data_IF_175466810980
#
_entry.id   IF_175466810980
#
_cell.length_a   1.000
_cell.length_b   1.000
_cell.length_c   1.000
_cell.angle_alpha   90.00
_cell.angle_beta   90.00
_cell.angle_gamma   90.00
#
_symmetry.space_group_name_H-M   'P 1'
#
loop_
_entity.id
_entity.type
_entity.pdbx_description
1 polymer ?
#
# COMPACT_ATOMS: atom_id res chain seq x y z
N UNK A 1 4.43 13.72 6.23
CA UNK A 1 3.98 13.91 4.66
C UNK A 1 3.01 14.75 4.50
N UNK A 2 2.44 15.20 3.19
CA UNK A 2 1.36 15.37 2.62
C UNK A 2 0.43 14.36 1.64
N UNK A 3 -0.29 14.07 2.50
CA UNK A 3 -1.14 12.45 1.95
C UNK A 3 -1.58 12.55 0.52
N UNK A 4 -1.92 13.85 -0.55
CA UNK A 4 -2.08 13.71 -1.17
C UNK A 4 -0.95 13.39 -2.33
N UNK A 5 0.32 14.05 -1.61
CA UNK A 5 1.45 13.70 -2.67
C UNK A 5 2.63 13.29 -2.83
N UNK A 6 2.40 12.59 -1.21
CA UNK A 6 3.77 12.07 -0.34
C UNK A 6 5.26 12.87 -0.01
N UNK A 7 4.58 14.70 -0.25
CA UNK A 7 5.48 15.31 -0.51
C UNK A 7 5.94 15.52 1.01
N UNK A 8 7.52 16.05 1.45
CA UNK A 8 7.88 16.46 2.90
C UNK A 8 6.97 18.07 3.39
N UNK A 9 6.78 18.15 4.30
CA UNK A 9 6.06 18.89 4.82
C UNK A 9 6.76 20.25 5.91
N UNK A 10 8.75 19.49 5.71
CA UNK A 10 9.73 20.76 5.63
C UNK A 10 10.53 21.07 4.07
N UNK A 11 10.48 20.68 3.61
CA UNK A 11 10.67 20.87 1.90
C UNK A 11 10.34 20.42 1.10
N UNK A 12 9.83 21.49 0.18
CA UNK A 12 8.58 20.49 -0.58
C UNK A 12 8.93 20.08 -2.22
N UNK A 13 10.62 19.98 -2.33
CA UNK A 13 11.01 19.25 -3.21
C UNK A 13 11.43 17.95 -3.19
N UNK A 14 11.38 17.70 -1.41
CA UNK A 14 11.53 16.08 -1.23
C UNK A 14 10.29 15.76 -1.04
N UNK A 15 10.08 14.43 -1.56
CA UNK A 15 9.10 13.40 -1.53
C UNK A 15 9.43 11.75 -0.87
N UNK A 16 9.06 11.99 0.38
CA UNK A 16 9.07 10.93 1.20
C UNK A 16 8.42 9.54 1.01
N UNK A 17 8.79 8.47 1.38
CA UNK A 17 7.70 7.29 0.88
C UNK A 17 8.40 5.99 1.91
N UNK A 18 7.78 4.77 1.99
CA UNK A 18 7.82 4.04 2.40
C UNK A 18 8.02 4.41 4.34
N UNK A 19 8.71 2.92 4.83
CA UNK A 19 8.95 3.09 5.80
C UNK A 19 9.31 4.37 6.61
N UNK A 20 9.92 4.73 6.03
CA UNK A 20 10.53 6.09 6.58
C UNK A 20 9.40 7.74 6.55
N UNK A 21 7.95 7.27 6.18
CA UNK A 21 7.54 8.30 6.47
C UNK A 21 6.05 7.96 7.43
N UNK A 22 6.27 9.18 8.09
CA UNK A 22 4.82 9.29 8.77
C UNK A 22 3.70 9.41 7.71
N UNK A 23 2.96 8.42 8.36
CA UNK A 23 2.20 7.55 6.94
C UNK A 23 0.49 7.82 7.47
N UNK A 24 0.25 8.18 8.59
CA UNK A 24 -1.32 7.88 9.09
C UNK A 24 -1.46 6.50 9.40
N UNK A 25 -2.70 5.85 8.73
CA UNK A 25 -2.96 4.81 9.29
C UNK A 25 -2.69 3.56 8.56
N UNK A 26 -1.87 3.68 7.34
CA UNK A 26 -0.99 2.61 6.46
C UNK A 26 -0.13 2.22 7.55
N UNK A 27 -0.09 0.63 7.64
CA UNK A 27 1.13 0.22 7.92
C UNK A 27 1.88 0.27 6.78
N UNK A 28 3.28 -0.06 7.74
CA UNK A 28 4.39 0.18 7.06
C UNK A 28 4.83 -1.57 6.30
N UNK A 29 4.85 -1.55 4.91
CA UNK A 29 4.92 -2.73 4.13
C UNK A 29 5.52 -2.55 3.21
N UNK A 30 5.82 -3.83 2.25
CA UNK A 30 6.11 -3.37 0.99
C UNK A 30 5.15 -3.38 0.37
N UNK A 31 3.37 -3.91 0.23
CA UNK A 31 2.23 -3.30 -0.39
C UNK A 31 2.45 -1.67 -0.16
N UNK A 32 2.40 -1.27 1.04
CA UNK A 32 1.91 0.62 1.53
C UNK A 32 2.93 1.17 0.58
N UNK A 33 4.11 0.72 0.65
CA UNK A 33 5.91 1.33 -0.24
C UNK A 33 5.38 1.69 -1.70
N UNK A 34 4.82 0.77 -1.77
CA UNK A 34 4.50 0.74 -3.38
C UNK A 34 3.09 1.46 -4.22
N UNK A 35 1.94 1.53 -3.13
CA UNK A 35 1.14 2.03 -3.23
C UNK A 35 1.66 3.82 -3.00
N UNK A 36 2.71 4.16 -2.22
CA UNK A 36 2.88 5.64 -1.87
C UNK A 36 3.79 5.80 -3.17
N UNK A 37 4.47 5.04 -3.54
CA UNK A 37 5.53 5.21 -4.77
C UNK A 37 4.60 5.99 -5.92
N UNK A 38 3.49 5.29 -6.30
CA UNK A 38 2.51 5.16 -7.34
C UNK A 38 2.01 6.99 -7.31
N UNK A 39 1.28 7.33 -5.90
CA UNK A 39 0.97 8.46 -5.87
C UNK A 39 2.08 9.70 -5.79
N UNK A 40 3.40 9.41 -5.23
CA UNK A 40 4.51 10.19 -5.69
C UNK A 40 4.80 10.35 -6.79
N UNK A 41 4.98 9.72 -7.77
CA UNK A 41 5.30 9.79 -9.10
C UNK A 41 4.30 10.07 -10.02
N UNK A 42 2.62 10.14 -9.76
CA UNK A 42 1.76 10.86 -10.38
C UNK A 42 2.06 12.60 -9.64
N UNK A 43 2.21 12.45 -8.79
CA UNK A 43 3.04 14.29 -8.35
C UNK A 43 3.84 14.70 -8.75
N UNK A 44 4.75 14.08 -8.69
CA UNK A 44 6.18 14.87 -9.34
C UNK A 44 5.82 14.54 -11.02
N UNK A 45 5.53 14.10 -11.26
CA UNK A 45 5.08 14.22 -12.78
C UNK A 45 4.14 15.58 -12.91
N UNK A 46 3.14 15.47 -12.37
CA UNK A 46 2.07 16.55 -12.69
C UNK A 46 2.88 17.78 -12.36
N UNK A 47 3.49 18.22 -11.60
CA UNK A 47 4.46 19.34 -10.76
C UNK A 47 5.54 19.71 -11.77
N UNK A 48 6.31 18.53 -12.43
CA UNK A 48 6.86 18.80 -13.56
C UNK A 48 6.50 19.19 -15.10
N UNK A 49 5.52 18.67 -15.05
CA UNK A 49 4.87 19.16 -16.58
C UNK A 49 3.60 19.58 -16.61
N UNK A 50 3.29 19.57 -15.49
CA UNK A 50 1.92 20.59 -15.69
C UNK A 50 0.33 19.89 -16.15
N UNK A 51 0.71 18.21 -16.04
CA UNK A 51 0.25 16.93 -16.48
C UNK A 51 -1.31 17.14 -15.25
N UNK A 52 -2.06 16.57 -15.66
CA UNK A 52 -3.20 16.07 -14.49
C UNK A 52 -3.10 15.21 -13.45
N UNK A 53 -3.02 15.38 -12.48
CA UNK A 53 -3.12 14.56 -11.18
C UNK A 53 -4.30 14.16 -10.54
N UNK A 54 -4.70 13.10 -10.87
CA UNK A 54 -6.13 12.31 -9.75
C UNK A 54 -6.13 12.39 -8.22
N UNK A 55 -6.69 12.59 -8.32
CA UNK A 55 -6.91 11.90 -6.70
C UNK A 55 -6.15 10.52 -5.78
N UNK A 56 -5.25 11.19 -4.62
CA UNK A 56 -4.61 10.26 -4.23
C UNK A 56 -5.36 8.72 -3.74
N UNK A 57 -4.97 7.48 -3.98
CA UNK A 57 -5.91 6.31 -3.49
C UNK A 57 -4.57 5.61 -3.33
N UNK A 58 -4.80 5.01 -2.15
CA UNK A 58 -3.81 3.68 -1.96
C UNK A 58 -4.60 2.45 -1.02
N UNK A 59 -3.96 1.38 -1.00
CA UNK A 59 -4.11 -0.20 -0.89
C UNK A 59 -2.82 -0.59 -0.02
N UNK A 60 -3.51 -1.40 0.91
CA UNK A 60 -2.46 -2.19 1.21
C UNK A 60 -3.11 -3.93 1.85
N UNK A 61 -2.51 -4.72 0.95
CA UNK A 61 -2.65 -6.24 1.68
C UNK A 61 -1.67 -7.24 2.60
N UNK A 62 -1.26 -7.44 3.47
CA UNK A 62 -0.11 -8.37 3.92
C UNK A 62 0.00 -9.73 4.29
N UNK A 63 0.25 -10.46 3.67
CA UNK A 63 -0.10 -11.73 3.82
C UNK A 63 1.24 -12.49 4.79
N UNK A 64 0.93 -13.26 5.79
CA UNK A 64 1.22 -14.54 6.84
C UNK A 64 1.35 -15.77 6.59
N UNK A 65 2.09 -16.42 6.07
CA UNK A 65 2.18 -18.18 6.34
C UNK A 65 2.42 -18.59 6.96
N UNK A 66 1.98 -19.17 8.27
CA UNK A 66 1.63 -19.67 9.32
C UNK A 66 2.12 -21.59 9.40
N UNK A 67 2.10 -22.18 8.21
CA UNK A 67 2.55 -23.15 7.87
C UNK A 67 2.26 -23.11 6.60
N UNK A 68 2.81 -24.73 5.83
CA UNK A 68 2.46 -25.00 4.72
C UNK A 68 0.92 -24.94 3.55
N UNK A 69 0.78 -24.60 2.67
CA UNK A 69 -0.64 -24.24 2.28
C UNK A 69 -1.48 -23.64 3.32
N UNK A 70 -1.15 -22.93 4.27
CA UNK A 70 -1.57 -22.04 5.39
C UNK A 70 -1.52 -20.71 5.78
N UNK A 71 -2.50 -19.45 5.12
CA UNK A 71 -2.46 -18.22 4.77
C UNK A 71 -3.05 -17.70 5.29
N UNK A 72 -2.94 -16.65 6.05
CA UNK A 72 -3.67 -15.42 6.49
C UNK A 72 -3.37 -14.33 6.28
N UNK A 73 -4.10 -12.59 5.66
CA UNK A 73 -4.07 -11.89 5.08
C UNK A 73 -4.92 -10.89 6.25
N UNK A 74 -4.45 -9.57 6.09
CA UNK A 74 -4.84 -8.45 7.06
C UNK A 74 -5.24 -6.97 5.29
N UNK A 75 -6.18 -6.41 5.29
CA UNK A 75 -6.27 -5.79 4.19
C UNK A 75 -6.58 -4.41 4.12
N UNK A 76 -6.60 -3.22 3.70
CA UNK A 76 -7.25 -2.34 4.04
C UNK A 76 -7.54 -1.03 2.70
N UNK A 77 -8.10 -0.08 2.40
CA UNK A 77 -8.25 1.24 1.32
C UNK A 77 -7.90 2.47 2.10
N UNK A 78 -7.26 2.81 1.29
CA UNK A 78 -6.97 4.38 2.14
C UNK A 78 -6.88 5.62 1.48
N UNK A 79 -7.47 6.89 2.03
CA UNK A 79 -7.38 8.21 1.42
C UNK A 79 -6.64 9.30 2.10
N UNK A 80 -6.47 9.96 1.31
CA UNK A 80 -5.39 11.21 1.77
C UNK A 80 -6.59 12.48 2.34
N UNK A 81 -6.45 12.57 3.63
CA UNK A 81 -7.00 13.85 4.29
C UNK A 81 -5.53 14.97 4.26
N UNK A 82 -6.03 15.67 4.71
CA UNK A 82 -5.45 17.28 4.88
C UNK A 82 -4.55 16.69 5.91
N UNK A 83 -5.00 15.76 6.95
CA UNK A 83 -3.97 15.60 8.32
C UNK A 83 -2.97 14.44 8.47
N UNK A 84 -4.24 13.26 7.83
CA UNK A 84 -3.09 11.96 7.51
C UNK A 84 -3.59 11.27 6.14
N UNK A 85 -3.13 9.94 5.86
CA UNK A 85 -3.65 9.07 5.11
C UNK A 85 -4.63 7.92 5.82
N UNK A 86 -5.79 8.11 6.01
CA UNK A 86 -6.96 7.83 6.39
C UNK A 86 -7.60 6.18 6.37
N UNK A 87 -7.59 5.39 6.69
CA UNK A 87 -8.10 4.19 6.39
C UNK A 87 -9.86 4.40 6.38
N UNK A 88 -10.45 3.30 4.99
CA UNK A 88 -11.41 3.51 4.58
C UNK A 88 -12.82 2.52 4.67
N UNK A 89 -11.72 1.55 3.96
CA UNK A 89 -12.08 0.20 4.68
C UNK A 89 -11.18 -0.78 4.56
N UNK A 90 -11.36 -2.51 5.42
CA UNK A 90 -10.34 -3.10 5.76
C UNK A 90 -11.07 -4.50 6.11
N UNK A 91 -10.27 -5.31 5.78
CA UNK A 91 -10.68 -6.84 6.08
C UNK A 91 -9.56 -7.53 6.81
N UNK A 92 -9.45 -8.43 7.68
CA UNK A 92 -8.63 -9.27 8.05
C UNK A 92 -9.18 -10.81 8.27
N UNK A 93 -8.51 -12.03 8.09
CA UNK A 93 -8.69 -13.21 8.21
C UNK A 93 -9.24 -13.42 9.76
N UNK A 94 -10.19 -14.08 9.34
CA UNK A 94 -11.06 -14.92 10.77
C UNK A 94 -10.26 -15.88 11.19
N UNK A 95 -10.29 -15.80 12.53
CA UNK A 95 -10.03 -17.56 13.64
C UNK A 95 -11.11 -18.58 12.42
N UNK A 96 -11.00 -19.86 12.88
CA UNK A 96 -11.71 -20.98 12.55
C UNK A 96 -12.49 -21.15 10.72
N UNK A 97 -11.32 -20.40 9.81
CA UNK A 97 -11.59 -19.88 8.42
C UNK A 97 -10.93 -21.90 8.14
N UNK A 98 -11.47 -22.59 7.49
CA UNK A 98 -11.41 -23.63 6.74
C UNK A 98 -9.68 -24.24 6.49
N UNK A 99 -9.63 -25.01 5.91
CA UNK A 99 -8.56 -25.43 5.59
C UNK A 99 -8.13 -25.12 3.78
N UNK A 100 -9.33 -24.90 2.93
CA UNK A 100 -9.20 -24.60 1.84
C UNK A 100 -9.21 -23.33 1.95
N UNK A 101 -9.61 -22.36 2.38
CA UNK A 101 -9.55 -20.89 2.21
C UNK A 101 -8.27 -20.12 2.98
N UNK A 102 -7.48 -20.84 3.74
CA UNK A 102 -6.15 -21.21 4.01
C UNK A 102 -5.69 -21.04 3.29
N UNK A 103 -5.44 -22.13 2.79
CA UNK A 103 -5.12 -23.17 1.47
C UNK A 103 -4.93 -21.82 0.34
N UNK A 104 -5.94 -21.35 -0.47
CA UNK A 104 -6.27 -20.28 -1.30
C UNK A 104 -5.64 -18.34 -0.92
N UNK A 105 -5.69 -18.01 0.43
CA UNK A 105 -5.06 -17.30 0.85
C UNK A 105 -3.40 -17.46 0.77
N UNK A 106 -3.05 -18.31 1.08
CA UNK A 106 -1.69 -18.87 1.21
C UNK A 106 -1.31 -18.63 -0.39
N UNK A 107 -2.01 -19.13 -1.65
CA UNK A 107 -1.69 -19.28 -2.91
C UNK A 107 -1.74 -17.75 -3.76
N UNK A 108 -2.58 -17.07 -2.97
CA UNK A 108 -3.39 -15.96 -3.53
C UNK A 108 -1.97 -14.96 -3.42
N UNK A 109 -0.85 -15.49 -1.97
CA UNK A 109 -0.03 -14.79 -1.47
C UNK A 109 1.39 -14.65 -2.27
N UNK A 110 1.54 -15.75 -3.51
CA UNK A 110 2.31 -16.28 -4.27
C UNK A 110 2.34 -15.52 -5.34
N UNK A 111 0.93 -15.10 -5.41
CA UNK A 111 0.57 -14.52 -6.98
C UNK A 111 0.97 -12.90 -6.48
N UNK A 112 0.39 -12.37 -5.77
CA UNK A 112 0.84 -11.32 -4.93
C UNK A 112 2.33 -10.63 -4.81
N UNK A 113 3.25 -12.36 -4.78
CA UNK A 113 4.58 -11.37 -4.72
C UNK A 113 5.17 -11.78 -5.48
N UNK A 114 5.27 -12.40 -6.96
CA UNK A 114 5.89 -12.45 -8.12
C UNK A 114 4.16 -11.24 -8.77
N UNK A 115 3.45 -10.86 -8.43
CA UNK A 115 2.85 -9.28 -9.03
C UNK A 115 3.46 -8.44 -8.66
N UNK A 116 3.59 -7.98 -7.64
CA UNK A 116 4.55 -6.78 -6.90
C UNK A 116 6.14 -6.96 -7.50
N UNK A 117 6.58 -7.86 -7.24
CA UNK A 117 8.29 -7.59 -8.09
C UNK A 117 8.09 -7.86 -9.06
N UNK A 118 7.45 -7.64 -9.79
CA UNK A 118 7.93 -7.46 -11.66
C UNK A 118 6.92 -5.95 -11.85
N UNK A 119 5.98 -5.91 -10.83
CA UNK A 119 5.60 -4.50 -11.10
C UNK A 119 6.89 -3.22 -10.41
N UNK A 120 7.85 -3.58 -9.66
CA UNK A 120 8.08 -2.69 -9.02
C UNK A 120 10.07 -3.13 -9.98
N UNK A 121 10.07 -4.15 -10.59
CA UNK A 121 11.72 -4.71 -11.26
C UNK A 121 11.58 -4.59 -12.41
N UNK A 122 10.26 -4.86 -12.84
CA UNK A 122 10.31 -5.62 -14.72
C UNK A 122 10.72 -7.12 -14.49
#
# INVERSE_FOLDING_TARGET
VNGHTMQSRLDENIHVLGDATSQGDMPKSGFSANSQAKVAAMAVRGALTGSKVFPAKFSNTCWSLIDTDNGVKVGATYEATDEKIAKVDGFVSQTGEDAALRKATYEESIGWYAGITSDMFG
#
